data_IF_026933526727
#
_entry.id   IF_026933526727
#
_cell.length_a   1.000
_cell.length_b   1.000
_cell.length_c   1.000
_cell.angle_alpha   90.00
_cell.angle_beta   90.00
_cell.angle_gamma   90.00
#
_symmetry.space_group_name_H-M   'P 1'
#
loop_
_entity.id
_entity.type
_entity.pdbx_description
1 polymer ?
#
# COMPACT_ATOMS: atom_id res chain seq x y z
N UNK A 1 -2.23 12.17 10.52
CA UNK A 1 -1.70 11.62 9.21
C UNK A 1 -1.28 12.13 7.62
N UNK A 2 -2.42 13.30 7.48
CA UNK A 2 -2.10 14.58 6.38
C UNK A 2 -0.80 14.96 6.61
N UNK A 3 0.06 15.28 7.82
CA UNK A 3 1.54 16.33 8.01
C UNK A 3 2.11 15.18 7.32
N UNK A 4 1.95 13.89 7.90
CA UNK A 4 2.67 13.01 7.33
C UNK A 4 3.41 12.41 6.05
N UNK A 5 2.35 12.57 5.33
CA UNK A 5 2.51 11.85 4.31
C UNK A 5 2.99 13.31 3.01
N UNK A 6 2.40 14.48 3.83
CA UNK A 6 2.93 15.74 3.30
C UNK A 6 4.71 15.60 3.58
N UNK A 7 5.00 15.10 4.36
CA UNK A 7 6.52 15.01 4.67
C UNK A 7 7.88 14.96 3.56
N UNK A 8 8.21 16.25 3.25
CA UNK A 8 9.03 16.34 1.69
C UNK A 8 10.08 16.23 2.16
N UNK A 9 11.07 14.95 2.66
CA UNK A 9 12.38 14.98 2.83
C UNK A 9 13.59 15.29 1.66
N UNK A 10 13.83 16.67 1.81
CA UNK A 10 14.62 17.34 0.34
C UNK A 10 13.65 17.45 -0.82
N UNK A 11 13.84 18.90 -1.17
CA UNK A 11 13.33 19.71 -2.11
C UNK A 11 13.03 19.33 -3.29
N UNK A 12 12.72 18.03 -3.80
CA UNK A 12 12.76 17.61 -5.29
C UNK A 12 11.88 16.42 -5.59
N UNK A 13 11.02 15.63 -4.91
CA UNK A 13 10.16 14.63 -5.45
C UNK A 13 9.19 14.92 -5.43
N UNK A 14 8.73 15.89 -5.94
CA UNK A 14 7.52 16.50 -6.50
C UNK A 14 7.82 16.08 -8.30
N UNK A 15 7.36 14.80 -8.89
CA UNK A 15 6.91 14.82 -10.29
C UNK A 15 5.67 15.22 -10.84
N UNK A 16 5.71 15.84 -12.11
CA UNK A 16 4.65 15.51 -13.46
C UNK A 16 3.95 13.80 -13.25
N UNK A 17 2.79 13.75 -13.32
CA UNK A 17 2.55 12.62 -13.79
C UNK A 17 3.15 11.91 -14.99
N UNK A 18 3.58 12.52 -15.89
CA UNK A 18 4.18 12.42 -16.95
C UNK A 18 5.65 11.42 -16.72
N UNK A 19 5.95 12.38 -15.60
CA UNK A 19 7.77 11.84 -15.28
C UNK A 19 7.34 11.13 -14.71
N UNK A 20 6.42 10.54 -13.25
CA UNK A 20 6.24 9.19 -12.36
C UNK A 20 5.87 8.45 -13.24
N UNK A 21 5.33 8.09 -14.34
CA UNK A 21 4.75 7.13 -15.30
C UNK A 21 6.02 6.66 -15.79
N UNK A 22 6.94 7.33 -16.00
CA UNK A 22 8.32 7.00 -17.02
C UNK A 22 9.41 6.09 -15.89
N UNK A 23 8.79 6.00 -14.82
CA UNK A 23 9.34 5.61 -13.71
C UNK A 23 9.08 3.46 -14.31
N UNK A 24 9.73 2.91 -14.18
CA UNK A 24 9.77 1.78 -13.73
C UNK A 24 8.95 1.62 -12.74
N UNK A 25 7.76 0.04 -12.46
CA UNK A 25 6.59 -0.28 -11.71
C UNK A 25 7.10 -0.52 -10.76
N UNK A 26 8.55 -1.40 -10.71
CA UNK A 26 9.20 -1.70 -9.39
C UNK A 26 9.56 -0.28 -8.46
N UNK A 27 10.11 0.47 -9.56
CA UNK A 27 11.14 2.02 -8.70
C UNK A 27 9.87 2.81 -7.76
N UNK A 28 8.64 2.91 -8.32
CA UNK A 28 7.68 3.15 -7.82
C UNK A 28 7.17 2.41 -6.35
N UNK A 29 7.03 1.06 -6.68
CA UNK A 29 6.49 -0.42 -5.51
C UNK A 29 7.96 0.49 -4.34
N UNK A 30 9.22 0.34 -4.51
CA UNK A 30 10.21 0.55 -3.57
C UNK A 30 9.65 1.71 -2.95
N UNK A 31 9.56 2.71 -3.35
CA UNK A 31 9.09 4.02 -2.50
C UNK A 31 7.66 3.98 -1.91
N UNK A 32 6.90 3.11 -2.46
CA UNK A 32 5.49 3.11 -2.16
C UNK A 32 5.28 2.34 -1.23
N UNK A 33 5.90 1.14 -0.65
CA UNK A 33 6.30 0.13 0.26
C UNK A 33 7.22 1.03 1.74
N UNK A 34 8.04 1.60 1.50
CA UNK A 34 8.10 2.67 2.61
C UNK A 34 7.03 3.43 2.72
N UNK A 35 6.47 4.29 1.87
CA UNK A 35 5.64 5.56 2.10
C UNK A 35 4.31 4.50 3.05
N UNK A 36 3.79 3.15 2.53
CA UNK A 36 2.86 2.64 3.20
C UNK A 36 3.16 2.26 4.70
N UNK A 37 4.03 1.66 4.56
CA UNK A 37 4.81 1.45 6.18
C UNK A 37 4.86 2.38 7.26
N UNK A 38 4.81 3.45 6.71
CA UNK A 38 4.89 4.61 7.51
C UNK A 38 3.66 5.35 7.99
N UNK A 39 2.74 4.99 6.81
CA UNK A 39 0.81 5.20 6.96
C UNK A 39 0.84 4.56 8.22
N UNK A 40 1.29 3.13 8.16
CA UNK A 40 0.59 2.01 9.32
C UNK A 40 0.82 1.83 10.24
N UNK A 41 2.57 2.42 10.44
CA UNK A 41 2.90 2.64 11.79
C UNK A 41 2.45 4.04 12.60
N UNK A 42 2.22 4.90 11.36
CA UNK A 42 1.46 6.06 12.28
C UNK A 42 0.55 6.01 12.92
N UNK A 43 -0.21 4.98 11.99
CA UNK A 43 -1.95 4.76 12.80
C UNK A 43 -1.69 4.26 14.20
N UNK A 44 -0.97 3.03 14.30
CA UNK A 44 -0.37 1.94 15.45
C UNK A 44 0.18 3.11 16.56
N UNK A 45 0.37 3.91 16.76
CA UNK A 45 1.67 5.10 16.97
C UNK A 45 1.06 5.02 18.75
N UNK A 46 -0.51 5.56 18.86
CA UNK A 46 -1.03 6.01 20.13
C UNK A 46 -2.26 4.54 20.01
N UNK A 47 -2.45 4.49 21.18
CA UNK A 47 -1.50 4.60 22.80
C UNK A 47 -0.71 4.49 22.88
N UNK A 48 -0.03 4.81 23.69
CA UNK A 48 1.97 3.69 23.90
C UNK A 48 1.35 2.19 24.66
N UNK A 49 2.50 1.56 23.62
CA UNK A 49 2.19 -0.31 23.93
C UNK A 49 3.92 -0.56 23.91
N UNK A 50 3.78 -1.72 24.40
CA UNK A 50 5.17 -2.81 24.13
C UNK A 50 5.47 -2.68 22.29
N UNK A 51 6.78 -2.59 22.02
CA UNK A 51 7.39 -2.91 20.92
C UNK A 51 7.08 -4.38 19.92
N UNK A 52 6.99 -4.88 20.59
CA UNK A 52 6.13 -5.93 19.67
C UNK A 52 4.85 -5.98 19.54
N UNK A 53 4.22 -5.49 20.02
CA UNK A 53 2.63 -5.34 20.13
C UNK A 53 2.36 -4.32 18.89
N UNK A 54 3.11 -3.20 18.64
CA UNK A 54 3.45 -1.96 17.29
C UNK A 54 4.03 -3.23 16.30
N UNK A 55 5.16 -3.77 16.34
CA UNK A 55 5.24 -4.92 15.36
C UNK A 55 4.46 -5.90 14.49
N UNK A 56 3.64 -6.73 15.66
CA UNK A 56 2.23 -7.38 15.05
C UNK A 56 1.08 -6.97 14.42
N UNK A 57 0.94 -5.60 14.95
CA UNK A 57 -0.11 -4.91 14.55
C UNK A 57 0.09 -4.02 12.85
N UNK A 58 1.44 -3.92 13.01
CA UNK A 58 1.92 -3.51 11.46
C UNK A 58 2.11 -4.47 10.73
N UNK A 59 2.84 -5.62 10.44
CA UNK A 59 3.09 -7.03 9.94
C UNK A 59 2.12 -7.33 9.08
N UNK A 60 0.86 -7.21 10.33
CA UNK A 60 -0.57 -7.81 10.25
C UNK A 60 -0.90 -7.03 8.91
N UNK A 61 -0.89 -5.56 9.02
CA UNK A 61 -1.46 -4.57 7.98
C UNK A 61 -0.20 -4.26 6.74
N UNK A 62 0.80 -5.00 6.47
CA UNK A 62 1.83 -4.91 5.35
C UNK A 62 2.43 -5.67 5.14
N UNK A 63 1.66 -7.00 5.24
CA UNK A 63 1.72 -8.49 4.07
C UNK A 63 1.19 -8.31 3.41
N UNK A 64 1.55 -9.28 2.54
CA UNK A 64 1.09 -9.12 0.77
C UNK A 64 -0.34 -9.33 0.66
N UNK A 65 -0.88 -10.62 1.67
CA UNK A 65 -2.23 -10.94 2.11
C UNK A 65 -3.26 -9.51 1.97
N UNK A 66 -3.06 -8.66 3.12
CA UNK A 66 -3.81 -7.59 3.61
C UNK A 66 -3.45 -6.89 2.18
N UNK A 67 -2.17 -6.41 2.38
CA UNK A 67 -2.20 -5.65 0.75
C UNK A 67 -3.52 -5.60 -0.52
N UNK A 68 -3.13 -7.22 -0.87
CA UNK A 68 -4.20 -7.81 -2.18
C UNK A 68 -5.87 -7.54 -1.22
N UNK A 69 -5.86 -7.39 -0.22
CA UNK A 69 -7.22 -7.47 0.24
C UNK A 69 -7.85 -6.44 0.63
N UNK A 70 -6.60 -4.98 0.10
CA UNK A 70 -7.40 -3.83 0.41
C UNK A 70 -7.20 -3.33 -0.88
N UNK A 71 -6.03 -3.67 -1.72
CA UNK A 71 -6.53 -3.31 -3.32
C UNK A 71 -7.85 -3.75 -3.95
N UNK A 72 -8.88 -5.37 -3.56
CA UNK A 72 -9.84 -5.21 -3.81
C UNK A 72 -10.90 -4.66 -3.44
N UNK A 73 -10.95 -3.66 -2.04
CA UNK A 73 -11.77 -2.50 -1.53
C UNK A 73 -11.44 -1.55 -1.83
N UNK A 74 -10.50 -0.94 -2.57
CA UNK A 74 -9.99 0.13 -3.17
C UNK A 74 -10.41 0.39 -4.73
N UNK A 75 -11.01 -0.76 -5.42
CA UNK A 75 -10.85 -0.67 -6.99
C UNK A 75 -12.07 -0.24 -7.56
N UNK A 76 -13.37 0.16 -6.60
CA UNK A 76 -14.24 0.38 -7.15
C UNK A 76 -13.87 2.49 -6.69
N UNK A 77 -13.04 2.61 -6.11
CA UNK A 77 -12.97 4.27 -6.25
C UNK A 77 -11.72 4.78 -7.07
N UNK A 78 -11.12 3.48 -7.67
CA UNK A 78 -9.46 4.37 -8.56
C UNK A 78 -9.96 4.50 -9.75
N UNK A 79 -9.88 5.76 -10.20
CA UNK A 79 -9.88 6.41 -11.90
C UNK A 79 -9.32 4.96 -12.65
N UNK A 80 -9.60 5.07 -13.99
CA UNK A 80 -9.07 4.73 -14.93
C UNK A 80 -6.99 4.40 -14.35
N UNK A 81 -6.89 5.70 -14.67
CA UNK A 81 -5.08 6.21 -14.89
C UNK A 81 -4.78 4.99 -13.41
N UNK A 82 -5.52 4.68 -12.39
CA UNK A 82 -4.82 4.80 -10.69
C UNK A 82 -5.01 3.10 -11.46
N UNK A 83 -6.25 2.80 -11.70
CA UNK A 83 -6.25 1.27 -11.92
C UNK A 83 -5.01 0.47 -12.83
N UNK A 84 -4.91 1.21 -13.91
CA UNK A 84 -3.50 1.43 -14.69
C UNK A 84 -2.13 0.72 -14.44
N UNK A 85 -2.03 1.75 -13.28
CA UNK A 85 -0.48 1.53 -12.28
C UNK A 85 -0.99 0.65 -11.81
N UNK A 86 -1.95 0.03 -10.97
CA UNK A 86 -2.04 -1.29 -10.36
C UNK A 86 -1.76 -2.42 -11.25
N UNK A 87 -2.67 -2.69 -12.82
CA UNK A 87 -2.03 -3.29 -13.54
C UNK A 87 -0.90 -3.34 -13.66
N UNK A 88 0.04 -2.11 -14.02
CA UNK A 88 1.55 -2.34 -14.81
C UNK A 88 2.35 -2.79 -13.09
N UNK A 89 2.13 -2.43 -11.97
CA UNK A 89 2.68 -3.06 -11.19
C UNK A 89 2.30 -4.55 -11.07
N UNK A 90 1.53 -5.19 -10.77
CA UNK A 90 0.93 -6.21 -10.96
C UNK A 90 1.93 -6.91 -12.38
N UNK A 91 1.79 -6.99 -13.16
CA UNK A 91 2.94 -7.38 -14.17
C UNK A 91 4.36 -7.37 -13.78
N UNK A 92 5.00 -6.17 -13.26
CA UNK A 92 6.23 -5.92 -13.19
C UNK A 92 7.16 -6.98 -12.22
N UNK A 93 5.98 -7.55 -11.26
CA UNK A 93 6.36 -8.59 -9.81
C UNK A 93 7.09 -9.34 -10.53
N UNK A 94 8.29 -9.70 -9.78
CA UNK A 94 9.07 -11.10 -9.85
C UNK A 94 8.31 -12.38 -9.50
N UNK A 95 8.35 -13.59 -10.06
CA UNK A 95 7.61 -14.44 -9.61
C UNK A 95 8.26 -14.51 -7.69
N UNK A 96 6.81 -14.19 -6.71
CA UNK A 96 7.38 -14.42 -5.06
C UNK A 96 7.77 -15.78 -4.47
N UNK A 97 8.17 -15.60 -3.54
CA UNK A 97 8.67 -17.10 -2.78
C UNK A 97 7.71 -18.47 -3.10
N UNK A 98 8.10 -19.65 -3.61
CA UNK A 98 7.30 -20.60 -4.29
C UNK A 98 6.23 -21.13 -3.35
N UNK A 99 5.96 -20.71 -1.96
CA UNK A 99 5.03 -20.72 -1.11
C UNK A 99 3.45 -20.25 -1.24
N UNK A 100 4.03 -19.01 -1.29
CA UNK A 100 2.67 -18.05 -1.55
C UNK A 100 2.04 -17.99 -3.10
N UNK A 101 1.07 -17.75 -3.01
CA UNK A 101 0.10 -17.39 -4.37
C UNK A 101 0.69 -16.14 -4.80
N UNK A 102 1.30 -16.86 -6.09
CA UNK A 102 2.41 -15.75 -6.70
C UNK A 102 1.07 -14.04 -7.10
N UNK A 103 -0.34 -14.61 -7.32
CA UNK A 103 -1.32 -13.81 -7.65
C UNK A 103 -1.39 -12.64 -6.56
N UNK A 104 -0.99 -12.91 -5.08
CA UNK A 104 -1.36 -12.12 -4.16
C UNK A 104 0.04 -11.03 -3.83
N UNK A 105 1.46 -11.51 -4.32
CA UNK A 105 2.41 -10.93 -4.61
C UNK A 105 2.70 -9.47 -5.37
N UNK A 106 2.13 -10.20 -6.42
CA UNK A 106 1.36 -9.03 -7.68
C UNK A 106 0.69 -8.06 -7.06
N UNK A 107 -0.80 -8.86 -6.44
CA UNK A 107 -1.60 -7.30 -6.33
C UNK A 107 -0.68 -6.53 -5.07
N UNK A 108 -0.11 -7.00 -4.04
CA UNK A 108 0.78 -6.19 -3.23
C UNK A 108 1.93 -5.45 -3.90
N UNK A 109 2.72 -5.36 -4.87
CA UNK A 109 3.22 -5.18 -5.46
C UNK A 109 2.56 -3.45 -6.48
N UNK A 110 1.34 -4.27 -6.67
CA UNK A 110 0.52 -2.96 -7.59
C UNK A 110 0.18 -2.01 -7.03
N UNK A 111 -0.12 -2.57 -5.56
CA UNK A 111 -0.30 -1.58 -4.51
C UNK A 111 0.38 -0.37 -4.20
N UNK A 112 1.67 -1.28 -4.12
CA UNK A 112 2.69 -0.81 -3.72
C UNK A 112 3.16 0.66 -4.39
N UNK A 113 3.44 0.22 -6.26
CA UNK A 113 3.59 1.08 -6.79
C UNK A 113 2.55 2.33 -6.96
N UNK A 114 1.26 2.16 -6.86
CA UNK A 114 0.41 3.09 -6.88
C UNK A 114 0.51 4.54 -6.00
N UNK A 115 1.02 3.42 -4.54
CA UNK A 115 0.92 4.11 -3.31
C UNK A 115 2.55 5.47 -4.05
N UNK A 116 3.64 4.55 -4.33
CA UNK A 116 4.56 5.35 -4.70
C UNK A 116 3.95 6.39 -5.85
N UNK A 117 3.39 6.42 -7.04
CA UNK A 117 3.03 7.03 -7.69
C UNK A 117 1.88 8.12 -6.87
N UNK A 118 1.26 8.53 -6.48
CA UNK A 118 0.52 8.97 -5.65
C UNK A 118 1.29 10.02 -4.89
N UNK A 119 2.12 9.68 -4.14
CA UNK A 119 2.89 10.09 -3.21
C UNK A 119 4.18 11.09 -3.58
N UNK A 120 4.10 10.77 -4.89
CA UNK A 120 5.30 11.93 -5.91
C UNK A 120 4.41 12.96 -6.76
N UNK A 121 3.29 12.11 -7.03
CA UNK A 121 2.14 13.14 -8.19
C UNK A 121 0.83 13.69 -7.11
N UNK A 122 0.39 13.27 -6.37
CA UNK A 122 -0.23 13.48 -6.01
C UNK A 122 -1.01 13.38 -4.53
N UNK A 123 0.07 13.98 -3.08
CA UNK A 123 -0.38 13.39 -1.69
C UNK A 123 -1.45 13.54 -1.15
N UNK A 124 -2.80 14.89 -1.92
CA UNK A 124 -4.25 14.66 -1.57
C UNK A 124 -4.85 13.54 -1.65
N UNK A 125 -4.77 13.01 -2.82
CA UNK A 125 -5.57 12.07 -3.32
C UNK A 125 -4.43 10.60 -2.74
N UNK A 126 -3.77 10.37 -2.30
CA UNK A 126 -2.96 9.65 -1.83
C UNK A 126 -3.61 9.63 -0.31
N UNK A 127 -3.41 10.89 0.61
CA UNK A 127 -3.87 10.40 1.77
C UNK A 127 -5.60 10.32 1.31
N UNK A 128 -6.35 10.95 0.75
CA UNK A 128 -8.48 10.21 0.53
C UNK A 128 -7.98 8.72 0.50
N UNK A 129 -7.30 7.68 -0.55
CA UNK A 129 -7.72 6.66 -0.76
C UNK A 129 -7.16 5.85 0.68
N UNK A 130 -6.07 6.16 1.36
CA UNK A 130 -5.44 5.59 2.53
C UNK A 130 -6.42 5.59 3.49
N UNK A 131 -7.17 6.90 3.63
CA UNK A 131 -7.92 7.06 5.07
C UNK A 131 -9.19 5.86 5.00
N UNK A 132 -9.62 5.31 3.42
CA UNK A 132 -10.75 4.82 3.40
C UNK A 132 -10.06 3.18 3.66
N UNK A 133 -9.05 3.01 3.91
CA UNK A 133 -8.63 1.81 4.81
C UNK A 133 -8.94 1.27 6.08
N UNK A 134 -9.75 0.37 6.59
CA UNK A 134 -9.61 -0.11 7.53
C UNK A 134 -8.82 -0.88 8.31
N UNK A 135 -7.94 -0.12 9.29
CA UNK A 135 -6.17 -0.48 9.55
C UNK A 135 -6.94 -1.24 11.23
N UNK A 136 -6.73 -2.37 10.96
CA UNK A 136 -6.98 -2.82 12.72
C UNK A 136 -8.06 -4.08 12.26
N UNK A 137 -9.12 -4.25 11.23
CA UNK A 137 -9.72 -5.14 11.16
C UNK A 137 -9.10 -6.95 11.42
N UNK A 138 -9.44 -7.76 11.51
CA UNK A 138 -8.55 -8.82 11.31
C UNK A 138 -9.02 -9.44 9.82
N UNK A 139 -8.15 -10.36 10.14
CA UNK A 139 -7.23 -11.09 9.09
C UNK A 139 -8.67 -11.80 7.97
N UNK A 140 -8.67 -11.76 6.73
CA UNK A 140 -9.77 -12.24 6.02
C UNK A 140 -9.67 -13.74 5.70
N UNK A 141 -8.10 -14.24 6.40
CA UNK A 141 -8.35 -15.95 6.67
C UNK A 141 -9.00 -15.95 8.16
N UNK A 142 -9.70 -15.27 8.64
CA UNK A 142 -10.10 -15.52 9.99
C UNK A 142 -11.47 -15.96 10.10
N UNK A 143 -12.29 -15.70 9.02
CA UNK A 143 -13.67 -15.98 8.69
C UNK A 143 -14.18 -17.33 8.07
N UNK A 144 -12.85 -18.26 8.16
CA UNK A 144 -13.86 -19.92 8.14
C UNK A 144 -13.88 -20.66 9.10
N UNK A 145 -14.78 -19.57 9.79
CA UNK A 145 -15.05 -20.69 11.05
C UNK A 145 -16.60 -19.64 11.29
N UNK A 146 -17.80 -20.15 10.73
CA UNK A 146 -19.16 -20.13 10.94
C UNK A 146 -20.02 -20.38 9.69
N UNK A 147 -20.14 -21.55 9.80
CA UNK A 147 -20.95 -22.00 8.93
C UNK A 147 -21.14 -23.15 8.49
N UNK A 148 -21.96 -24.03 9.91
CA UNK A 148 -23.26 -25.04 9.63
C UNK A 148 -22.21 -26.32 9.78
#
# INVERSE_FOLDING_TARGET
MQRLLQFRAHGSLSLSPEQARALSPVALAYIGDAVYELFVRSAFLQPPKRIQAFHQQVVNQVRAEQQAYQVQRLMPLLTEVEQDLLRRGRNASSRGPKRVDSQIYQQATGFEALVGYLYLTNPARLVELLSTLNLGSEDPGSDRSISS
#
